data_IF_273032848027
#
_entry.id   IF_273032848027
#
_cell.length_a   1.000
_cell.length_b   1.000
_cell.length_c   1.000
_cell.angle_alpha   90.00
_cell.angle_beta   90.00
_cell.angle_gamma   90.00
#
_symmetry.space_group_name_H-M   'P 1'
#
loop_
_entity.id
_entity.type
_entity.pdbx_description
1 polymer ?
#
# COMPACT_ATOMS: atom_id res chain seq x y z
N UNK A 1 35.02 2.84 0.35
CA UNK A 1 33.17 3.16 0.87
C UNK A 1 33.08 1.80 0.70
N UNK A 2 32.25 0.86 1.10
CA UNK A 2 31.54 -0.28 0.65
C UNK A 2 30.17 0.38 -0.19
N UNK A 3 30.29 0.00 -1.66
CA UNK A 3 29.31 0.39 -2.61
C UNK A 3 28.34 -0.51 -2.30
N UNK A 4 27.34 0.15 -1.93
CA UNK A 4 25.76 -0.77 -1.58
C UNK A 4 25.29 -1.55 -2.82
N UNK A 5 25.07 -2.56 -2.99
CA UNK A 5 24.42 -3.28 -3.96
C UNK A 5 23.03 -2.56 -4.27
N UNK A 6 23.03 -2.12 -5.10
CA UNK A 6 21.44 -1.28 -5.99
C UNK A 6 20.26 -2.14 -5.93
N UNK A 7 20.53 -3.13 -5.92
CA UNK A 7 19.33 -4.35 -6.37
C UNK A 7 19.74 -4.91 -4.54
N UNK A 8 20.25 -5.19 -3.99
CA UNK A 8 19.81 -4.91 -2.51
C UNK A 8 19.31 -4.07 -1.46
N UNK A 9 19.66 -2.70 -2.25
CA UNK A 9 18.74 -1.91 -1.43
C UNK A 9 17.39 -1.41 -2.31
N UNK A 10 17.14 -1.72 -2.93
CA UNK A 10 15.73 -1.82 -3.71
C UNK A 10 15.30 -3.27 -3.14
N UNK A 11 15.80 -4.23 -3.24
CA UNK A 11 14.89 -5.45 -2.58
C UNK A 11 14.64 -5.36 -0.66
N UNK A 12 15.38 -4.32 -0.27
CA UNK A 12 15.12 -4.14 1.45
C UNK A 12 13.94 -3.29 1.45
N UNK A 13 13.45 -1.59 0.20
CA UNK A 13 12.95 -0.86 0.01
C UNK A 13 11.71 -1.82 0.07
N UNK A 14 11.75 -2.83 -1.09
CA UNK A 14 10.02 -3.42 -1.72
C UNK A 14 9.46 -4.25 -0.56
N UNK A 15 10.72 -5.05 -0.18
CA UNK A 15 9.84 -6.16 1.37
C UNK A 15 9.51 -5.30 2.05
N UNK A 16 10.32 -4.16 2.79
CA UNK A 16 9.40 -2.81 3.70
C UNK A 16 8.31 -2.23 3.02
N UNK A 17 8.17 -1.95 1.96
CA UNK A 17 6.94 -1.23 1.11
C UNK A 17 5.69 -2.27 1.17
N UNK A 18 5.87 -3.60 1.06
CA UNK A 18 4.83 -4.76 1.54
C UNK A 18 4.48 -4.54 2.46
N UNK A 19 5.42 -5.02 3.36
CA UNK A 19 4.91 -5.01 5.10
C UNK A 19 4.16 -3.72 5.61
N UNK A 20 4.00 -2.94 4.73
CA UNK A 20 3.33 -1.39 5.14
C UNK A 20 2.14 -1.44 4.18
N UNK A 21 2.00 -2.26 3.20
CA UNK A 21 0.59 -2.46 2.81
C UNK A 21 -0.10 -3.87 3.09
N UNK A 22 0.86 -4.23 4.34
CA UNK A 22 0.09 -5.65 5.03
C UNK A 22 0.11 -6.98 3.89
N UNK A 23 1.39 -6.73 3.51
CA UNK A 23 1.66 -7.89 1.96
C UNK A 23 2.86 -8.95 2.62
N UNK A 24 2.79 -10.12 2.55
CA UNK A 24 4.13 -11.07 2.62
C UNK A 24 5.25 -9.92 2.10
N UNK A 25 6.27 -10.36 2.75
CA UNK A 25 7.96 -9.30 2.41
C UNK A 25 8.60 -10.44 1.62
N UNK A 26 8.60 -11.29 1.62
CA UNK A 26 9.08 -12.75 0.96
C UNK A 26 8.62 -12.39 -0.44
N UNK A 27 7.54 -12.43 -1.14
CA UNK A 27 6.76 -12.39 -2.24
C UNK A 27 7.73 -11.29 -3.00
N UNK A 28 8.48 -11.92 -3.80
CA UNK A 28 9.75 -11.30 -4.92
C UNK A 28 8.72 -10.23 -5.57
N UNK A 29 7.66 -10.54 -6.61
CA UNK A 29 6.40 -9.53 -7.28
C UNK A 29 5.08 -10.15 -7.02
N UNK A 30 4.85 -9.44 -6.30
CA UNK A 30 3.04 -8.93 -5.97
C UNK A 30 2.91 -8.76 -7.25
N UNK A 31 1.28 -9.26 -7.36
CA UNK A 31 0.45 -8.91 -8.50
C UNK A 31 0.21 -7.41 -8.54
N UNK A 32 -0.21 -6.50 -9.89
CA UNK A 32 -0.04 -5.34 -9.38
C UNK A 32 -1.75 -5.27 -8.89
N UNK A 33 -2.66 -6.01 -9.21
CA UNK A 33 -3.81 -5.82 -8.82
C UNK A 33 -4.14 -5.74 -7.09
N UNK A 34 -3.35 -6.78 -6.64
CA UNK A 34 -3.16 -6.64 -5.22
C UNK A 34 -2.38 -5.72 -4.40
N UNK A 35 -1.50 -5.40 -5.03
CA UNK A 35 -0.95 -4.30 -4.54
C UNK A 35 -1.56 -2.97 -4.13
N UNK A 36 -2.22 -2.58 -5.39
CA UNK A 36 -3.94 -1.60 -5.49
C UNK A 36 -4.87 -1.78 -4.54
N UNK A 37 -5.18 -3.11 -4.10
CA UNK A 37 -6.05 -3.54 -3.33
C UNK A 37 -5.88 -3.61 -1.56
N UNK A 38 -4.27 -3.78 -1.72
CA UNK A 38 -4.10 -3.74 -0.09
C UNK A 38 -3.90 -2.24 -0.01
N UNK A 39 -2.94 -1.83 -0.48
CA UNK A 39 -3.41 -0.43 -0.80
C UNK A 39 -5.02 0.20 -0.32
N UNK A 40 -5.42 0.15 -0.89
CA UNK A 40 -7.11 0.39 -0.72
C UNK A 40 -7.50 0.43 0.44
N UNK A 41 -7.31 -0.99 0.92
CA UNK A 41 -7.78 -1.35 1.99
C UNK A 41 -7.01 -0.49 3.46
N UNK A 42 -5.97 -0.60 3.34
CA UNK A 42 -5.27 0.43 4.31
C UNK A 42 -5.15 1.64 3.93
N UNK A 43 -5.31 2.48 2.92
CA UNK A 43 -5.63 3.71 2.87
C UNK A 43 -7.06 4.15 3.76
N UNK A 44 -8.39 3.43 3.24
CA UNK A 44 -9.43 3.11 3.82
C UNK A 44 -9.14 3.08 5.75
N UNK A 45 -8.80 1.94 5.92
CA UNK A 45 -7.86 2.42 7.31
C UNK A 45 -7.92 3.59 7.98
N UNK A 46 -6.45 4.20 7.62
CA UNK A 46 -5.28 5.10 8.37
C UNK A 46 -6.08 6.36 7.70
N UNK A 47 -7.51 6.59 6.73
CA UNK A 47 -7.45 7.71 6.11
C UNK A 47 -7.47 9.21 6.99
N UNK A 48 -6.91 10.50 6.89
CA UNK A 48 -7.17 11.31 7.52
C UNK A 48 -8.46 12.07 7.99
N UNK A 49 -9.59 11.88 6.80
CA UNK A 49 -10.97 12.11 7.29
C UNK A 49 -11.84 11.16 8.13
N UNK A 50 -11.32 9.89 7.76
CA UNK A 50 -11.75 8.81 9.13
C UNK A 50 -11.06 8.61 10.13
N UNK A 51 -10.32 9.00 10.82
CA UNK A 51 -9.13 9.30 11.87
C UNK A 51 -8.67 10.59 12.36
N UNK A 52 -9.97 11.59 12.52
CA UNK A 52 -9.54 12.89 12.87
C UNK A 52 -8.90 13.63 14.13
N UNK A 53 -8.95 12.46 14.83
CA UNK A 53 -8.14 12.26 16.23
C UNK A 53 -6.59 11.82 16.40
N UNK A 54 -6.18 11.29 15.21
CA UNK A 54 -4.76 11.11 15.20
C UNK A 54 -4.07 11.66 13.97
N UNK A 55 -2.79 12.30 14.99
CA UNK A 55 -2.28 13.79 14.61
C UNK A 55 -1.15 13.08 13.46
N UNK A 56 -1.18 11.68 13.21
CA UNK A 56 -0.22 11.14 12.00
C UNK A 56 -0.97 10.84 11.04
N UNK A 57 -2.38 10.87 11.06
CA UNK A 57 -2.92 10.43 10.16
C UNK A 57 -2.21 10.78 8.36
N UNK A 58 -2.15 12.08 8.61
CA UNK A 58 -1.77 12.12 7.00
C UNK A 58 0.12 11.93 6.70
N UNK A 59 0.67 11.38 7.90
CA UNK A 59 2.16 10.82 7.49
C UNK A 59 1.89 9.14 7.30
N UNK A 60 0.74 8.79 7.86
CA UNK A 60 0.57 7.06 7.27
C UNK A 60 -0.56 7.37 6.02
N UNK A 61 -1.07 8.23 5.64
CA UNK A 61 -1.09 8.09 4.39
C UNK A 61 -0.47 8.38 3.23
N UNK A 62 0.48 9.14 3.50
CA UNK A 62 1.78 9.89 3.01
C UNK A 62 2.52 8.23 2.38
N UNK A 63 2.97 8.09 3.79
CA UNK A 63 4.02 6.37 3.71
C UNK A 63 2.92 5.20 3.30
N UNK A 64 1.77 5.27 3.14
CA UNK A 64 1.18 4.00 2.38
C UNK A 64 0.77 4.37 0.60
N UNK A 65 0.83 5.66 0.05
CA UNK A 65 1.13 6.09 -0.77
C UNK A 65 3.10 5.79 -1.12
N UNK A 66 3.60 6.01 -0.53
CA UNK A 66 5.11 5.92 -1.41
C UNK A 66 5.22 4.79 -1.12
N UNK A 67 5.25 3.49 -0.22
CA UNK A 67 4.70 2.38 0.04
C UNK A 67 4.28 1.54 -1.32
N UNK A 68 3.26 1.94 -1.88
CA UNK A 68 2.40 1.66 -3.16
C UNK A 68 3.01 2.12 -4.08
N UNK A 69 3.80 3.25 -4.12
CA UNK A 69 4.69 3.80 -5.39
C UNK A 69 5.88 2.72 -5.64
N UNK A 70 6.31 2.47 -4.52
CA UNK A 70 7.65 1.62 -4.12
C UNK A 70 7.48 -0.04 -4.77
N UNK A 71 6.53 -0.34 -4.37
CA UNK A 71 6.09 -1.86 -4.70
C UNK A 71 5.79 -1.89 -6.29
N UNK A 72 5.08 -1.10 -6.81
CA UNK A 72 4.79 -0.80 -8.41
C UNK A 72 5.91 -0.36 -9.59
N UNK A 73 7.03 -0.21 -8.39
CA UNK A 73 8.00 0.12 -9.34
C UNK A 73 8.00 1.51 -9.60
N UNK A 74 7.21 2.48 -9.15
CA UNK A 74 7.13 3.70 -9.82
C UNK A 74 7.78 5.06 -8.76
N UNK A 75 8.53 4.52 -8.01
CA UNK A 75 9.11 5.70 -7.15
C UNK A 75 10.76 5.42 -7.34
N UNK A 76 11.34 7.00 -7.37
CA UNK A 76 12.75 7.04 -7.92
C UNK A 76 13.15 7.41 -6.11
N UNK A 77 12.94 7.88 -5.54
CA UNK A 77 13.75 8.15 -4.10
C UNK A 77 12.65 7.98 -2.96
N UNK A 78 12.70 7.03 -2.26
CA UNK A 78 11.85 6.60 -1.10
C UNK A 78 12.48 7.66 -0.17
N UNK A 79 11.77 7.88 0.63
CA UNK A 79 11.99 8.98 2.09
C UNK A 79 11.15 8.74 2.96
N UNK A 80 9.87 8.58 3.11
CA UNK A 80 9.36 7.82 4.38
C UNK A 80 9.60 6.75 4.82
N UNK A 81 9.66 5.60 4.07
CA UNK A 81 9.81 4.21 4.38
C UNK A 81 10.95 4.03 5.04
N UNK A 82 12.13 5.01 4.86
CA UNK A 82 13.73 5.17 5.33
C UNK A 82 13.26 5.68 7.03
N UNK A 83 12.41 6.20 7.59
CA UNK A 83 12.14 6.66 8.41
C UNK A 83 11.62 5.74 9.53
N UNK A 84 12.34 4.95 10.10
CA UNK A 84 12.19 3.97 11.18
C UNK A 84 10.83 4.27 12.18
N UNK A 85 11.24 5.62 12.58
CA UNK A 85 9.61 6.23 13.67
C UNK A 85 8.92 6.11 12.66
N UNK A 86 8.46 6.53 11.63
CA UNK A 86 7.30 6.78 11.12
C UNK A 86 6.72 5.36 10.48
N UNK A 87 7.47 4.47 10.52
CA UNK A 87 6.79 3.10 9.70
C UNK A 87 6.69 1.75 11.20
N UNK A 88 7.46 2.12 12.33
CA UNK A 88 7.27 1.63 13.11
C UNK A 88 5.84 2.15 14.19
N UNK A 89 5.49 3.52 14.17
CA UNK A 89 4.08 4.04 14.90
C UNK A 89 3.04 3.30 14.04
N UNK A 90 3.83 3.32 12.33
CA UNK A 90 2.40 3.03 11.61
C UNK A 90 2.05 1.44 11.77
N UNK A 91 3.11 0.72 12.13
CA UNK A 91 3.00 -0.79 12.28
C UNK A 91 2.25 -1.32 13.59
N UNK A 92 2.59 0.06 14.33
CA UNK A 92 1.49 -0.29 15.91
C UNK A 92 0.42 0.46 16.36
N UNK A 93 0.17 1.34 14.74
CA UNK A 93 -0.89 1.43 15.24
C UNK A 93 -2.35 0.62 15.74
N UNK A 94 -3.38 0.98 16.11
CA UNK A 94 -4.63 -0.62 15.63
C UNK A 94 -4.87 0.17 14.95
N UNK A 95 -5.98 -0.69 13.93
CA UNK A 95 -6.54 -0.32 12.90
C UNK A 95 -7.92 -1.19 13.34
N UNK A 96 -8.92 -0.18 13.37
CA UNK A 96 -10.25 -0.47 13.56
C UNK A 96 -10.68 -1.53 12.90
N UNK A 97 -11.36 -2.53 12.63
CA UNK A 97 -12.10 -3.49 12.04
C UNK A 97 -12.43 -2.60 11.29
N UNK A 98 -12.39 -3.04 9.48
CA UNK A 98 -13.00 -2.29 8.47
C UNK A 98 -14.32 -2.76 8.33
N UNK A 99 -15.81 -1.98 9.09
CA UNK A 99 -16.61 -2.78 8.55
C UNK A 99 -16.92 -2.18 7.54
N UNK A 100 -17.13 -3.11 6.23
CA UNK A 100 -17.68 -2.61 4.97
C UNK A 100 -16.59 -2.50 4.16
N UNK A 101 -15.39 -2.88 4.18
CA UNK A 101 -14.23 -2.90 3.45
C UNK A 101 -14.91 -4.51 2.08
N UNK A 102 -14.52 -3.83 0.82
CA UNK A 102 -15.03 -4.78 0.13
C UNK A 102 -14.14 -5.71 0.17
N UNK A 103 -14.38 -7.43 -0.44
CA UNK A 103 -13.43 -7.94 -0.56
C UNK A 103 -12.42 -7.60 -1.81
N UNK A 104 -11.59 -8.74 -1.87
CA UNK A 104 -10.35 -8.11 -3.29
C UNK A 104 -11.46 -8.54 -4.77
N UNK A 105 -12.41 -9.44 -4.78
CA UNK A 105 -13.21 -10.20 -5.78
C UNK A 105 -14.28 -8.78 -6.05
N UNK A 106 -14.69 -8.45 -4.99
CA UNK A 106 -15.88 -7.26 -5.07
C UNK A 106 -15.30 -6.24 -5.41
N UNK A 107 -14.03 -5.65 -4.80
CA UNK A 107 -13.32 -4.39 -5.69
C UNK A 107 -12.65 -4.39 -6.87
N UNK A 108 -12.48 -5.99 -7.23
CA UNK A 108 -11.99 -6.06 -8.64
C UNK A 108 -12.91 -5.39 -9.71
N UNK A 109 -14.02 -6.59 -8.94
CA UNK A 109 -15.41 -6.27 -10.09
C UNK A 109 -16.13 -4.80 -10.20
N UNK A 110 -15.88 -3.66 -9.05
CA UNK A 110 -15.96 -2.47 -9.11
C UNK A 110 -15.38 -1.96 -9.96
N UNK A 111 -13.88 -2.24 -10.48
CA UNK A 111 -13.23 -1.76 -11.03
C UNK A 111 -13.14 -2.06 -12.62
N UNK A 112 -14.11 -2.83 -12.70
CA UNK A 112 -13.86 -3.79 -14.17
C UNK A 112 -15.48 -3.19 -14.94
N UNK A 113 -16.14 -2.99 -14.23
CA UNK A 113 -18.11 -2.38 -13.92
C UNK A 113 -17.96 -0.67 -13.99
N UNK A 114 -17.32 -1.02 -14.95
CA UNK A 114 -17.46 0.85 -15.27
C UNK A 114 -19.14 0.29 -16.41
N UNK A 115 -19.84 0.40 -15.78
CA UNK A 115 -21.51 0.48 -16.28
C UNK A 115 -21.93 1.51 -17.47
N UNK A 116 -20.97 2.84 -17.67
CA UNK A 116 -20.90 3.26 -18.52
C UNK A 116 -20.23 3.55 -19.76
N UNK A 117 -18.89 2.48 -20.08
CA UNK A 117 -17.63 2.28 -20.62
C UNK A 117 -18.03 1.35 -21.70
N UNK A 118 -19.27 0.37 -21.56
CA UNK A 118 -18.79 -0.83 -22.16
C UNK A 118 -17.93 -2.12 -21.88
N UNK A 119 -18.77 -3.08 -20.87
CA UNK A 119 -17.74 -4.46 -20.58
C UNK A 119 -17.00 -4.97 -21.28
N UNK A 120 -16.27 -5.57 -21.13
CA UNK A 120 -15.76 -6.69 -22.09
C UNK A 120 -15.37 -8.25 -21.83
N UNK A 121 -16.44 -8.49 -20.60
CA UNK A 121 -17.04 -9.75 -20.71
C UNK A 121 -17.46 -10.17 -21.89
N UNK A 122 -17.41 -11.11 -22.76
CA UNK A 122 -18.08 -12.39 -23.67
C UNK A 122 -18.38 -13.34 -23.02
N UNK A 123 -19.41 -13.88 -22.77
CA UNK A 123 -19.77 -15.10 -22.50
C UNK A 123 -19.32 -15.97 -23.43
#
# INVERSE_FOLDING_TARGET
MPTLDPLATFRSHLARALRILGLDPQQIQPEENRIKYAFHCQMLAHHPDRNPGNPRAHDFAALLAEARNIALGQAETPYLILQDDVVEAFLQEPVEPLIDAPTYEEWLMERFLDLDGKSIWTY
#
